data_IF_433540254920
#
_entry.id   IF_433540254920
#
_cell.length_a   1.000
_cell.length_b   1.000
_cell.length_c   1.000
_cell.angle_alpha   90.00
_cell.angle_beta   90.00
_cell.angle_gamma   90.00
#
_symmetry.space_group_name_H-M   'P 1'
#
loop_
_entity.id
_entity.type
_entity.pdbx_description
1 polymer ?
#
# COMPACT_ATOMS: atom_id res chain seq x y z
N UNK A 1 -12.42 -4.97 -24.72
CA UNK A 1 -12.90 -3.97 -23.71
C UNK A 1 -12.54 -3.22 -23.91
N UNK A 2 -13.52 -2.16 -23.53
CA UNK A 2 -13.79 -0.69 -24.33
C UNK A 2 -13.20 0.91 -23.52
N UNK A 3 -12.58 1.13 -24.36
CA UNK A 3 -11.99 2.76 -23.90
C UNK A 3 -11.99 3.19 -22.42
N UNK A 4 -12.50 2.73 -21.78
CA UNK A 4 -12.20 3.42 -20.21
C UNK A 4 -11.15 3.32 -19.77
N UNK A 5 -10.37 4.25 -19.58
CA UNK A 5 -9.05 4.35 -18.59
C UNK A 5 -9.50 3.49 -17.08
N UNK A 6 -8.20 2.73 -17.20
CA UNK A 6 -8.12 2.12 -16.11
C UNK A 6 -7.83 2.83 -14.93
N UNK A 7 -8.23 2.42 -13.91
CA UNK A 7 -7.88 3.35 -12.24
C UNK A 7 -6.90 2.80 -11.71
N UNK A 8 -6.51 3.65 -11.35
CA UNK A 8 -4.99 3.70 -10.21
C UNK A 8 -5.54 4.10 -8.71
N UNK A 9 -5.74 3.48 -8.00
CA UNK A 9 -5.65 3.61 -6.34
C UNK A 9 -4.71 3.65 -5.92
N UNK A 10 -4.44 5.05 -5.15
CA UNK A 10 -3.04 5.48 -4.57
C UNK A 10 -3.45 5.66 -2.99
N UNK A 11 -2.92 4.82 -2.32
CA UNK A 11 -2.49 4.90 -0.97
C UNK A 11 -1.69 5.35 0.19
N UNK A 12 -1.59 6.27 0.62
CA UNK A 12 -0.43 6.85 1.52
C UNK A 12 -1.09 7.43 2.90
N UNK A 13 -0.17 7.81 3.62
CA UNK A 13 -0.41 8.84 4.67
C UNK A 13 -0.32 10.13 3.64
N UNK A 14 -0.92 11.18 4.40
CA UNK A 14 -0.82 12.32 3.73
C UNK A 14 0.56 13.44 4.23
N UNK A 15 0.84 13.38 5.87
CA UNK A 15 1.64 14.63 6.22
C UNK A 15 2.90 14.04 5.88
N UNK A 16 3.89 15.23 6.05
CA UNK A 16 5.39 14.99 5.65
C UNK A 16 5.77 14.56 3.35
N UNK A 17 4.73 14.20 2.94
CA UNK A 17 4.81 13.42 1.58
C UNK A 17 3.82 14.07 0.57
N UNK A 18 3.22 15.31 0.75
CA UNK A 18 2.47 16.17 0.24
C UNK A 18 3.27 15.97 -1.36
N UNK A 19 3.92 16.31 -1.44
CA UNK A 19 5.12 16.78 -2.79
C UNK A 19 5.04 15.58 -3.59
N UNK A 20 5.89 14.33 -2.75
CA UNK A 20 5.47 12.99 -3.36
C UNK A 20 4.19 12.69 -3.73
N UNK A 21 3.23 12.88 -3.21
CA UNK A 21 1.96 12.49 -3.57
C UNK A 21 1.13 13.42 -5.03
N UNK A 22 1.26 14.90 -4.97
CA UNK A 22 1.39 15.81 -6.29
C UNK A 22 2.19 14.94 -7.22
N UNK A 23 3.48 14.43 -7.06
CA UNK A 23 4.27 14.40 -8.54
C UNK A 23 3.84 12.79 -9.24
N UNK A 24 3.33 12.00 -8.25
CA UNK A 24 2.79 10.49 -8.35
C UNK A 24 1.29 10.88 -8.90
N UNK A 25 0.90 11.51 -8.67
CA UNK A 25 -0.78 11.81 -9.31
C UNK A 25 -0.30 12.13 -10.67
N UNK A 26 0.27 13.15 -10.55
CA UNK A 26 0.66 14.38 -12.01
C UNK A 26 1.17 13.46 -12.90
N UNK A 27 2.39 12.45 -12.46
CA UNK A 27 2.88 11.54 -13.17
C UNK A 27 1.52 10.70 -13.79
N UNK A 28 1.12 9.28 -13.04
CA UNK A 28 0.13 8.52 -13.63
C UNK A 28 -1.18 9.16 -14.41
N UNK A 29 -1.76 10.64 -13.62
CA UNK A 29 -2.74 11.42 -14.80
C UNK A 29 -2.21 11.58 -16.45
N UNK A 30 -0.48 11.88 -16.05
CA UNK A 30 0.08 12.66 -17.65
C UNK A 30 0.11 10.78 -18.62
N UNK A 31 0.04 9.64 -17.68
CA UNK A 31 0.00 8.37 -18.64
C UNK A 31 -1.28 7.78 -18.67
N UNK A 32 -2.31 8.92 -18.28
CA UNK A 32 -3.59 8.70 -18.94
C UNK A 32 -4.07 7.73 -17.84
N UNK A 33 -3.83 7.62 -16.76
CA UNK A 33 -4.64 6.52 -15.66
C UNK A 33 -5.64 7.61 -15.20
N UNK A 34 -6.77 7.03 -14.56
CA UNK A 34 -8.13 7.55 -13.69
C UNK A 34 -7.57 7.39 -12.23
N UNK A 35 -6.78 8.40 -11.35
CA UNK A 35 -6.23 8.35 -10.35
C UNK A 35 -7.07 8.62 -9.24
N UNK A 36 -7.52 7.44 -8.32
CA UNK A 36 -8.06 7.94 -7.32
C UNK A 36 -6.80 8.03 -5.85
N UNK A 37 -7.22 9.21 -5.14
CA UNK A 37 -6.07 8.93 -4.19
C UNK A 37 -7.00 10.33 -3.32
N UNK A 38 -6.85 9.90 -2.12
CA UNK A 38 -7.75 10.42 -0.77
C UNK A 38 -7.48 11.70 -0.97
N UNK A 39 -5.73 12.00 -0.67
CA UNK A 39 -4.67 13.16 -0.25
C UNK A 39 -5.60 14.50 -1.37
N UNK A 40 -5.77 13.72 -2.82
CA UNK A 40 -6.37 14.90 -4.01
C UNK A 40 -7.96 14.94 -4.13
N UNK A 41 -9.00 14.00 -3.31
CA UNK A 41 -10.19 14.23 -3.01
C UNK A 41 -10.80 13.94 -4.42
N UNK A 42 -9.85 13.06 -5.27
CA UNK A 42 -9.81 11.84 -5.94
C UNK A 42 -11.30 10.94 -6.17
N UNK A 43 -11.24 10.10 -4.78
CA UNK A 43 -11.83 9.15 -4.54
C UNK A 43 -13.25 9.35 -4.56
N UNK A 44 -14.02 8.53 -5.47
CA UNK A 44 -15.31 8.61 -5.33
C UNK A 44 -16.43 8.98 -4.02
N UNK A 45 -17.26 9.62 -3.85
CA UNK A 45 -17.90 9.66 -2.81
C UNK A 45 -19.63 9.40 -2.78
N UNK A 46 -19.98 8.69 -1.43
CA UNK A 46 -21.46 8.88 -1.62
C UNK A 46 -22.09 9.28 -0.43
N UNK A 47 -22.87 9.76 -0.91
CA UNK A 47 -23.54 10.23 0.22
C UNK A 47 -24.39 8.91 1.44
N UNK A 48 -24.13 8.25 1.25
CA UNK A 48 -24.63 7.13 1.94
C UNK A 48 -23.58 6.02 2.86
N UNK A 49 -22.41 6.49 2.18
CA UNK A 49 -21.09 6.00 3.07
C UNK A 49 -19.92 7.13 3.84
N UNK A 50 -19.16 6.32 5.07
CA UNK A 50 -18.25 7.22 5.45
C UNK A 50 -16.91 7.18 4.32
N UNK A 51 -16.51 8.31 4.91
CA UNK A 51 -15.29 8.92 3.83
C UNK A 51 -14.29 7.09 4.10
N UNK A 52 -14.20 6.68 5.17
CA UNK A 52 -13.39 5.32 5.47
C UNK A 52 -13.98 4.21 4.37
N UNK A 53 -15.33 3.60 4.37
CA UNK A 53 -16.25 3.25 3.55
C UNK A 53 -16.23 3.08 2.12
N UNK A 54 -16.02 4.83 2.13
CA UNK A 54 -15.81 5.11 0.60
C UNK A 54 -14.17 4.89 -0.22
N UNK A 55 -13.20 4.95 0.72
CA UNK A 55 -11.85 4.59 0.59
C UNK A 55 -11.91 2.63 0.48
N UNK A 56 -12.10 2.32 1.26
CA UNK A 56 -12.48 0.83 1.22
C UNK A 56 -13.06 -0.06 -0.18
N UNK A 57 -14.21 0.92 -0.78
CA UNK A 57 -14.79 0.96 -1.91
C UNK A 57 -14.28 0.93 -2.95
N UNK A 58 -13.16 2.07 -3.02
CA UNK A 58 -12.15 2.44 -4.33
C UNK A 58 -11.34 1.45 -4.37
N UNK A 59 -10.60 0.89 -3.71
CA UNK A 59 -10.22 -0.30 -3.46
C UNK A 59 -10.59 -1.50 -4.18
N UNK A 60 -11.59 -1.87 -3.48
CA UNK A 60 -12.49 -2.78 -4.50
C UNK A 60 -12.46 -2.42 -5.82
N UNK A 61 -13.24 -1.52 -6.41
CA UNK A 61 -13.51 -0.84 -7.64
C UNK A 61 -12.25 -0.54 -8.14
N UNK A 62 -11.08 -0.08 -8.15
CA UNK A 62 -9.86 -0.08 -8.44
C UNK A 62 -9.38 -1.28 -9.83
N UNK A 63 -8.67 -0.74 -10.75
CA UNK A 63 -7.96 -1.78 -11.83
C UNK A 63 -6.63 -2.08 -11.06
N UNK A 64 -5.94 -1.00 -10.41
CA UNK A 64 -4.72 -0.92 -9.55
C UNK A 64 -4.30 -0.14 -8.57
N UNK A 65 -3.48 -0.52 -7.77
CA UNK A 65 -3.27 -0.49 -6.78
C UNK A 65 -1.39 0.14 -6.36
N UNK A 66 -1.09 1.18 -5.93
CA UNK A 66 -0.23 1.90 -5.46
C UNK A 66 -0.36 2.08 -4.13
N UNK A 67 0.62 1.51 -3.56
CA UNK A 67 0.88 1.90 -1.52
C UNK A 67 1.80 2.26 -1.26
N UNK A 68 1.71 3.38 -0.83
CA UNK A 68 3.33 3.81 -0.26
C UNK A 68 3.17 4.32 1.42
N UNK A 69 4.22 3.37 2.09
CA UNK A 69 4.52 3.28 3.04
C UNK A 69 5.56 4.41 3.57
N UNK A 70 5.12 5.02 4.48
CA UNK A 70 6.48 6.00 5.20
C UNK A 70 6.36 5.82 6.56
N UNK A 71 6.92 6.87 7.01
CA UNK A 71 7.28 6.27 8.65
C UNK A 71 6.23 6.88 9.88
N UNK A 72 4.79 7.39 8.69
CA UNK A 72 3.87 7.54 9.61
C UNK A 72 2.47 6.20 9.54
N UNK A 73 1.82 6.00 10.41
CA UNK A 73 0.92 4.79 10.13
C UNK A 73 -0.33 5.72 9.56
N UNK A 74 -0.98 6.78 10.00
CA UNK A 74 -2.15 7.11 9.29
C UNK A 74 -3.15 7.30 11.08
N UNK A 75 -4.20 7.94 9.81
CA UNK A 75 -5.46 8.23 10.93
C UNK A 75 -6.28 6.85 10.38
N UNK A 76 -7.47 7.29 11.57
CA UNK A 76 -9.02 6.48 11.68
C UNK A 76 -8.74 5.23 13.01
N UNK A 77 -7.50 5.53 13.33
CA UNK A 77 -7.06 4.41 14.35
C UNK A 77 -7.77 4.70 15.75
N UNK A 78 -8.92 3.61 15.70
CA UNK A 78 -9.86 3.51 17.03
C UNK A 78 -8.66 2.58 18.03
N UNK A 79 -8.59 2.56 19.50
CA UNK A 79 -7.94 2.21 20.34
C UNK A 79 -7.74 0.16 19.59
N UNK A 80 -6.57 -0.05 19.30
CA UNK A 80 -6.47 -1.71 19.08
C UNK A 80 -6.87 -1.92 17.63
N UNK A 81 -7.33 -1.17 16.32
CA UNK A 81 -7.90 -0.65 15.09
C UNK A 81 -6.52 -0.60 14.27
N UNK A 82 -6.24 -1.05 13.02
CA UNK A 82 -5.22 -1.08 11.90
C UNK A 82 -5.83 1.29 11.68
N UNK A 83 -5.16 1.39 11.10
CA UNK A 83 -5.22 2.81 10.31
C UNK A 83 -5.91 2.64 8.80
N UNK A 84 -6.49 3.39 8.15
CA UNK A 84 -7.28 3.15 6.94
C UNK A 84 -6.34 2.87 5.72
N UNK A 85 -5.51 3.44 5.56
CA UNK A 85 -3.96 2.96 4.73
C UNK A 85 -3.62 1.72 5.26
N UNK A 86 -3.59 1.09 6.09
CA UNK A 86 -3.33 -0.22 6.61
C UNK A 86 -4.02 -1.26 5.95
N UNK A 87 -5.28 -0.93 6.51
CA UNK A 87 -6.79 -1.24 6.06
C UNK A 87 -6.79 -1.77 4.34
N UNK A 88 -6.44 -0.57 4.00
CA UNK A 88 -6.70 -0.35 2.51
C UNK A 88 -5.31 -1.07 1.51
N UNK A 89 -4.17 -1.34 2.15
CA UNK A 89 -3.14 -2.43 1.60
C UNK A 89 -3.74 -3.72 1.84
N UNK A 90 -4.09 -4.12 3.08
CA UNK A 90 -4.56 -5.67 3.16
C UNK A 90 -5.37 -6.26 2.39
N UNK A 91 -6.75 -5.46 2.21
CA UNK A 91 -7.64 -5.19 1.10
C UNK A 91 -7.18 -5.43 -0.63
N UNK A 92 -6.05 -4.54 -0.89
CA UNK A 92 -5.88 -5.31 -1.81
C UNK A 92 -4.57 -6.27 -2.27
N UNK A 93 -4.25 -6.84 -1.59
CA UNK A 93 -3.85 -7.95 -1.06
C UNK A 93 -4.65 -9.01 -0.96
N UNK A 94 -5.62 -9.04 -0.65
CA UNK A 94 -6.63 -10.01 -0.03
C UNK A 94 -7.42 -10.18 -1.41
N UNK A 95 -7.76 -9.03 -2.28
CA UNK A 95 -8.26 -9.26 -3.61
C UNK A 95 -7.16 -9.77 -4.64
N UNK A 96 -6.67 -9.54 -4.23
CA UNK A 96 -5.02 -9.95 -5.12
C UNK A 96 -4.82 -9.37 -5.95
N UNK A 97 -4.89 -7.70 -6.01
CA UNK A 97 -5.18 -6.64 -7.49
C UNK A 97 -3.71 -6.78 -8.00
N UNK A 98 -3.36 -6.31 -9.10
CA UNK A 98 -2.24 -6.02 -9.50
C UNK A 98 -1.99 -4.76 -8.80
N UNK A 99 -0.71 -4.79 -7.51
CA UNK A 99 -0.15 -4.37 -6.54
C UNK A 99 1.42 -3.75 -6.70
N UNK A 100 1.40 -2.39 -6.42
CA UNK A 100 2.69 -2.21 -6.13
C UNK A 100 3.12 -1.65 -4.91
N UNK A 101 4.34 -1.37 -4.33
CA UNK A 101 4.18 -0.88 -2.90
C UNK A 101 5.75 -0.13 -2.84
N UNK A 102 5.53 1.33 -2.28
CA UNK A 102 6.66 2.21 -2.32
C UNK A 102 6.84 1.86 -0.52
N UNK A 103 8.13 1.60 -0.20
CA UNK A 103 8.32 2.19 1.87
C UNK A 103 9.74 2.83 1.45
N UNK A 104 9.65 4.00 2.37
CA UNK A 104 10.40 4.11 2.39
C UNK A 104 11.62 3.93 3.44
N UNK A 105 12.83 4.37 3.15
CA UNK A 105 13.99 3.78 3.63
C UNK A 105 14.02 4.08 5.21
N UNK A 106 13.83 4.32 5.71
CA UNK A 106 13.24 4.74 7.53
C UNK A 106 12.79 3.49 8.28
N UNK A 107 11.85 3.33 6.99
CA UNK A 107 10.62 2.19 7.76
C UNK A 107 11.36 0.75 7.54
N UNK A 108 12.34 0.69 6.50
CA UNK A 108 13.10 -0.62 6.26
C UNK A 108 14.23 -0.42 7.70
N UNK A 109 15.14 0.55 7.32
CA UNK A 109 16.03 0.79 8.80
C UNK A 109 15.25 0.46 9.71
N UNK A 110 14.02 1.01 10.64
CA UNK A 110 13.58 0.86 11.64
C UNK A 110 13.10 -0.60 11.98
N UNK A 111 12.31 -1.43 10.89
CA UNK A 111 12.37 -2.65 11.09
C UNK A 111 13.87 -3.56 11.39
N UNK A 112 14.61 -3.41 10.61
CA UNK A 112 16.02 -3.81 10.91
C UNK A 112 16.47 -3.49 12.11
N UNK A 113 16.54 -2.42 12.47
CA UNK A 113 16.72 -2.20 13.75
C UNK A 113 16.17 -2.50 14.82
N UNK A 114 15.17 -2.85 14.72
CA UNK A 114 13.93 -3.20 15.54
C UNK A 114 14.14 -5.14 15.87
N UNK A 115 14.55 -5.73 14.49
CA UNK A 115 14.96 -7.58 14.65
C UNK A 115 16.29 -7.77 15.19
N UNK A 116 17.06 -6.53 14.90
CA UNK A 116 18.79 -6.68 15.67
C UNK A 116 18.40 -6.78 17.15
N UNK A 117 17.62 -5.35 17.66
CA UNK A 117 17.01 -5.77 19.32
C UNK A 117 16.06 -6.60 19.71
N UNK A 118 16.59 -7.68 18.92
CA UNK A 118 15.28 -8.59 19.62
C UNK A 118 13.65 -8.48 19.30
N UNK A 119 13.42 -7.88 18.91
CA UNK A 119 12.16 -7.47 18.07
C UNK A 119 11.73 -8.11 16.56
N UNK A 120 11.70 -9.35 16.78
CA UNK A 120 11.12 -10.01 15.42
C UNK A 120 10.07 -9.45 14.73
N UNK A 121 9.09 -9.64 15.65
CA UNK A 121 7.75 -9.97 14.77
C UNK A 121 6.56 -8.71 15.95
N UNK A 122 5.11 -8.53 15.15
CA UNK A 122 4.61 -8.16 15.88
C UNK A 122 4.01 -8.69 17.28
N UNK A 123 4.45 -9.23 17.58
CA UNK A 123 4.15 -10.22 19.08
C UNK A 123 5.07 -9.40 20.17
N UNK A 124 6.37 -9.64 19.65
CA UNK A 124 7.41 -9.50 20.56
C UNK A 124 7.50 -7.64 20.42
N UNK A 125 6.85 -7.11 19.53
CA UNK A 125 6.89 -5.26 19.46
C UNK A 125 5.84 -4.55 20.41
N UNK A 126 4.64 -5.52 20.78
CA UNK A 126 3.77 -5.22 21.23
C UNK A 126 4.08 -5.13 23.04
N UNK A 127 5.46 -5.12 23.24
CA UNK A 127 5.85 -5.07 24.55
C UNK A 127 6.49 -3.19 24.85
N UNK A 128 6.59 -2.90 23.36
CA UNK A 128 7.34 -2.21 23.38
C UNK A 128 6.42 -0.55 22.89
N UNK A 129 6.51 0.47 23.89
CA UNK A 129 5.46 1.88 23.35
C UNK A 129 6.70 3.44 22.90
N UNK A 130 6.37 3.67 21.89
CA UNK A 130 6.73 5.04 21.45
C UNK A 130 6.16 6.09 22.36
N UNK A 131 7.43 6.82 22.53
CA UNK A 131 6.62 7.99 23.52
C UNK A 131 5.94 9.14 22.48
N UNK A 132 4.98 9.61 23.47
CA UNK A 132 4.00 10.64 22.56
C UNK A 132 5.05 11.81 21.98
N UNK A 133 4.45 12.10 20.78
CA UNK A 133 5.17 12.42 19.68
C UNK A 133 6.30 11.90 19.04
N UNK A 134 6.59 10.93 18.98
CA UNK A 134 7.45 10.46 18.04
C UNK A 134 7.39 10.62 16.67
N UNK A 135 8.89 11.02 16.31
CA UNK A 135 8.70 11.80 14.64
C UNK A 135 9.79 10.52 14.21
N UNK A 136 10.47 9.19 14.36
CA UNK A 136 11.16 8.76 13.87
C UNK A 136 10.20 7.68 13.33
N UNK A 137 9.39 7.15 13.56
CA UNK A 137 8.12 6.15 13.36
C UNK A 137 6.98 6.71 14.01
N UNK A 138 5.56 6.91 13.71
CA UNK A 138 4.50 7.16 14.48
C UNK A 138 3.45 6.59 15.35
N UNK A 139 4.08 5.05 15.06
CA UNK A 139 3.95 4.02 15.43
C UNK A 139 4.25 2.87 15.03
N UNK A 140 4.42 1.61 16.10
CA UNK A 140 5.26 0.55 15.50
C UNK A 140 4.42 -0.15 14.37
N UNK A 141 2.89 0.08 14.27
CA UNK A 141 2.60 -1.02 13.47
C UNK A 141 2.75 -0.06 11.93
N UNK A 142 3.45 0.64 11.29
CA UNK A 142 4.19 0.80 10.15
C UNK A 142 5.06 -0.37 10.11
N UNK A 143 5.51 -1.06 10.95
CA UNK A 143 6.72 -1.90 10.53
C UNK A 143 5.87 -3.47 10.05
N UNK A 144 4.76 -3.50 11.13
CA UNK A 144 3.69 -4.53 10.84
C UNK A 144 2.88 -3.93 9.33
N UNK A 145 2.33 -2.60 8.97
CA UNK A 145 1.93 -2.84 7.32
C UNK A 145 3.11 -2.74 6.55
N UNK A 146 4.54 -2.79 6.63
CA UNK A 146 5.28 -3.19 5.61
C UNK A 146 5.77 -4.60 5.72
N UNK A 147 5.28 -5.03 6.84
CA UNK A 147 5.97 -6.72 6.69
C UNK A 147 4.69 -7.53 6.20
N UNK A 148 3.36 -6.82 6.31
CA UNK A 148 1.97 -7.41 5.30
C UNK A 148 2.81 -7.14 4.15
N UNK A 149 2.75 -6.21 3.54
CA UNK A 149 2.95 -5.07 2.26
C UNK A 149 3.88 -6.42 1.94
N UNK A 150 5.22 -6.71 2.14
CA UNK A 150 6.09 -7.98 1.81
C UNK A 150 5.83 -9.34 1.91
N UNK A 151 4.34 -9.40 2.40
CA UNK A 151 4.21 -10.76 2.47
C UNK A 151 5.18 -11.88 2.91
N UNK A 152 5.46 -11.18 4.61
CA UNK A 152 6.42 -11.64 5.17
C UNK A 152 6.47 -12.90 6.11
N UNK A 153 4.85 -13.26 6.16
CA UNK A 153 4.08 -14.02 6.62
C UNK A 153 4.25 -15.21 6.08
N UNK A 154 4.72 -15.45 4.29
CA UNK A 154 4.74 -16.46 3.35
C UNK A 154 5.98 -16.87 3.09
N UNK A 155 6.15 -18.07 2.98
CA UNK A 155 7.77 -18.64 2.55
C UNK A 155 7.83 -18.02 1.11
N UNK A 156 9.02 -17.91 0.71
CA UNK A 156 10.11 -16.65 -0.55
C UNK A 156 9.59 -17.42 -1.73
N UNK A 157 9.00 -18.67 -1.73
CA UNK A 157 8.54 -18.88 -2.80
C UNK A 157 6.63 -18.73 -3.67
N UNK A 158 6.49 -18.32 -2.37
CA UNK A 158 4.79 -18.05 -2.08
C UNK A 158 4.55 -16.35 -2.13
N UNK A 159 5.80 -15.80 -2.45
CA UNK A 159 5.35 -13.92 -2.33
C UNK A 159 5.08 -13.64 -3.89
N UNK A 160 4.20 -14.06 -4.18
CA UNK A 160 4.13 -13.82 -5.74
C UNK A 160 3.21 -12.11 -5.52
N UNK A 161 4.07 -11.48 -7.14
CA UNK A 161 3.28 -10.07 -7.65
C UNK A 161 3.43 -9.50 -6.43
N UNK A 162 5.04 -9.65 -5.74
CA UNK A 162 5.10 -8.66 -4.68
C UNK A 162 6.64 -8.11 -4.75
N UNK A 163 6.35 -6.86 -5.26
CA UNK A 163 7.24 -5.28 -5.14
C UNK A 163 6.98 -4.77 -4.10
N UNK A 164 7.85 -4.48 -2.93
CA UNK A 164 8.13 -3.11 -2.39
C UNK A 164 9.80 -2.73 -2.57
N UNK A 165 9.32 -1.70 -3.25
CA UNK A 165 10.60 -0.80 -3.93
C UNK A 165 10.92 -0.17 -2.75
N UNK A 166 12.06 -0.03 -2.41
CA UNK A 166 12.59 1.11 -1.41
C UNK A 166 12.32 2.34 -2.20
N UNK A 167 12.24 3.43 -1.57
CA UNK A 167 12.85 4.91 -1.57
C UNK A 167 13.47 5.90 -1.00
N UNK A 168 14.24 6.89 -0.84
CA UNK A 168 14.86 7.77 -0.04
C UNK A 168 14.76 9.03 -0.51
N UNK A 169 14.18 9.26 -1.72
CA UNK A 169 14.01 10.63 -2.64
C UNK A 169 13.10 10.58 -3.16
N UNK A 170 12.22 11.50 -3.19
CA UNK A 170 11.02 11.92 -4.06
C UNK A 170 11.02 11.22 -5.69
N UNK A 171 12.86 11.18 -5.84
CA UNK A 171 12.71 11.19 -7.38
C UNK A 171 12.92 9.53 -7.66
N UNK A 172 13.40 8.72 -6.87
CA UNK A 172 13.41 7.91 -6.61
C UNK A 172 11.70 6.61 -6.88
N UNK A 173 10.77 7.78 -6.21
CA UNK A 173 9.66 7.12 -5.87
C UNK A 173 9.11 7.35 -7.38
N UNK A 174 9.33 8.76 -7.97
CA UNK A 174 9.35 9.24 -9.49
C UNK A 174 9.43 8.37 -10.20
N UNK A 175 10.61 7.96 -10.52
CA UNK A 175 11.45 6.82 -11.48
C UNK A 175 10.23 5.64 -11.16
N UNK A 176 10.42 5.05 -10.37
CA UNK A 176 9.65 3.94 -10.11
C UNK A 176 8.32 3.49 -10.73
N UNK A 177 7.70 5.01 -10.46
CA UNK A 177 6.25 5.41 -10.64
C UNK A 177 6.26 5.40 -12.81
N UNK A 178 7.21 5.85 -12.81
CA UNK A 178 7.40 5.99 -14.34
C UNK A 178 7.81 4.97 -14.81
N UNK A 179 8.82 3.86 -14.13
CA UNK A 179 9.27 2.66 -14.83
C UNK A 179 7.82 1.80 -14.81
N UNK A 180 7.19 1.53 -13.74
CA UNK A 180 6.15 0.64 -13.78
C UNK A 180 4.88 0.93 -14.56
N UNK A 181 4.58 2.47 -14.55
CA UNK A 181 3.11 2.85 -15.23
C UNK A 181 3.47 3.75 -16.52
N UNK A 182 4.39 4.25 -17.53
CA UNK A 182 4.72 4.87 -18.05
C UNK A 182 3.78 4.14 -19.54
N UNK A 183 4.43 2.68 -19.21
CA UNK A 183 4.30 1.69 -20.58
C UNK A 183 2.54 0.89 -20.40
N UNK A 184 1.51 1.71 -20.85
CA UNK A 184 0.27 2.11 -20.29
C UNK A 184 -0.35 0.11 -20.54
N UNK A 185 0.14 -0.36 -22.21
CA UNK A 185 -0.55 -1.33 -23.03
C UNK A 185 0.47 -2.37 -21.84
N UNK A 186 1.34 -2.57 -21.51
CA UNK A 186 2.29 -3.46 -20.64
C UNK A 186 1.16 -3.47 -19.27
N UNK A 187 0.95 -2.84 -19.12
CA UNK A 187 -0.10 -2.84 -17.71
C UNK A 187 -1.53 -3.43 -17.86
N UNK A 188 -2.23 -3.25 -18.88
CA UNK A 188 -3.54 -3.58 -19.44
C UNK A 188 -3.14 -4.96 -20.06
N UNK A 189 -2.03 -5.19 -20.06
CA UNK A 189 -1.85 -6.61 -20.48
C UNK A 189 -1.66 -7.85 -19.07
N UNK A 190 -1.23 -6.79 -18.22
CA UNK A 190 -0.70 -7.60 -16.72
C UNK A 190 -2.16 -7.28 -16.13
N UNK A 191 -2.77 -6.82 -16.09
CA UNK A 191 -4.22 -6.81 -15.71
C UNK A 191 -5.10 -7.79 -16.09
N UNK A 192 -4.81 -8.18 -17.55
CA UNK A 192 -5.68 -8.80 -18.08
C UNK A 192 -5.25 -10.63 -17.46
N UNK A 193 -4.08 -10.39 -17.79
CA UNK A 193 -3.24 -12.00 -17.13
C UNK A 193 -3.81 -12.39 -15.49
N UNK A 194 -3.69 -11.45 -14.84
CA UNK A 194 -4.45 -11.39 -13.21
C UNK A 194 -5.70 -11.70 -13.15
N UNK A 195 -6.64 -11.05 -14.04
CA UNK A 195 -8.13 -11.51 -14.54
C UNK A 195 -8.07 -12.61 -14.61
N UNK A 196 -7.38 -13.03 -15.47
CA UNK A 196 -7.55 -14.77 -16.16
C UNK A 196 -6.83 -15.77 -15.12
N UNK A 197 -6.07 -15.70 -14.63
CA UNK A 197 -5.29 -16.15 -13.36
C UNK A 197 -5.94 -15.79 -12.03
N UNK A 198 -7.26 -15.92 -11.46
CA UNK A 198 -7.80 -16.11 -9.70
C UNK A 198 -7.12 -16.61 -9.22
N UNK A 199 -6.24 -16.50 -8.92
CA UNK A 199 -5.74 -17.02 -7.47
C UNK A 199 -6.10 -16.42 -6.67
N UNK A 200 -6.93 -17.62 -5.49
CA UNK A 200 -7.52 -16.63 -4.31
C UNK A 200 -6.46 -17.01 -2.71
N UNK A 201 -6.11 -16.22 -3.14
CA UNK A 201 -4.70 -15.75 -2.28
C UNK A 201 -5.41 -15.97 -0.76
N UNK A 202 -7.07 -16.15 -0.50
CA UNK A 202 -7.69 -16.12 0.56
C UNK A 202 -7.35 -17.73 0.90
N UNK A 203 -7.20 -18.61 0.16
CA UNK A 203 -6.49 -20.14 0.15
C UNK A 203 -5.63 -20.41 0.48
N UNK A 204 -4.34 -20.03 -0.01
CA UNK A 204 -3.04 -19.63 0.86
C UNK A 204 -3.01 -19.08 2.15
N UNK A 205 -3.62 -18.16 2.66
CA UNK A 205 -3.67 -17.49 3.48
C UNK A 205 -4.39 -18.45 4.77
N UNK A 206 -5.78 -18.75 4.62
CA UNK A 206 -6.46 -19.41 5.15
C UNK A 206 -5.99 -21.12 5.47
N UNK A 207 -5.09 -21.50 5.54
CA UNK A 207 -4.37 -22.83 5.88
C UNK A 207 -3.41 -22.86 6.77
N UNK A 208 -3.52 -21.58 7.05
CA UNK A 208 -2.50 -21.15 8.47
C UNK A 208 -2.63 -20.56 10.31
N UNK A 209 -4.33 -20.33 9.74
CA UNK A 209 -5.03 -20.29 11.17
C UNK A 209 -5.51 -21.29 11.68
N UNK A 210 -5.36 -23.21 11.32
CA UNK A 210 -5.27 -24.28 12.25
C UNK A 210 -4.40 -24.35 13.13
#
# INVERSE_FOLDING_TARGET
MGDRALTVMVSSTVYGVEELLDRVYTLLTSFGYEVWMSHKGTVPVSSTLTAFDACLNAVERCDLFLGIITTEYGSGVSAGNLSITHQEMKKAIELNKPRWFLAHDHVVFARRLLKDLGYPDAQARQTLALKKGAASVSDLRVIDLYEDATLENLPLSDRAGNWVQKFDRDDDASLFVLSQFSRYQDVEQLLAQNLAEPLLLAERIGYLDE
#
